data_IF_424725821115
#
_entry.id   IF_424725821115
#
_cell.length_a   1.000
_cell.length_b   1.000
_cell.length_c   1.000
_cell.angle_alpha   90.00
_cell.angle_beta   90.00
_cell.angle_gamma   90.00
#
_symmetry.space_group_name_H-M   'P 1'
#
loop_
_entity.id
_entity.type
_entity.pdbx_description
1 polymer ?
#
# COMPACT_ATOMS: atom_id res chain seq x y z
N UNK A 1 -8.84 -21.35 7.00
CA UNK A 1 -8.92 -21.05 7.81
C UNK A 1 -9.42 -20.98 8.51
N UNK A 2 -10.02 -20.15 9.13
CA UNK A 2 -10.63 -19.65 9.43
C UNK A 2 -11.53 -19.93 10.84
N UNK A 3 -11.48 -19.74 11.51
CA UNK A 3 -12.02 -20.52 11.47
C UNK A 3 -13.36 -19.61 12.19
N UNK A 4 -14.38 -19.86 12.73
CA UNK A 4 -15.14 -19.44 13.31
C UNK A 4 -14.19 -19.21 14.90
N UNK A 5 -13.83 -17.98 14.74
CA UNK A 5 -13.49 -17.04 16.45
C UNK A 5 -14.57 -17.24 17.10
N UNK A 6 -14.85 -18.29 18.11
CA UNK A 6 -15.77 -18.00 18.75
C UNK A 6 -15.36 -17.39 20.05
N UNK A 7 -16.36 -16.54 20.12
CA UNK A 7 -16.14 -15.01 21.46
C UNK A 7 -17.33 -15.53 22.62
N UNK A 8 -16.99 -16.26 23.38
CA UNK A 8 -17.85 -16.38 24.17
C UNK A 8 -18.73 -15.74 25.22
N UNK A 9 -19.55 -15.55 26.08
CA UNK A 9 -19.64 -14.45 26.50
C UNK A 9 -19.36 -14.03 27.47
N UNK A 10 -18.76 -15.25 28.52
CA UNK A 10 -18.22 -15.27 29.94
C UNK A 10 -16.73 -14.44 29.70
N UNK A 11 -16.01 -14.22 27.91
CA UNK A 11 -15.43 -13.40 27.84
C UNK A 11 -15.10 -11.82 28.49
N UNK A 12 -14.24 -11.47 28.79
CA UNK A 12 -13.87 -10.13 29.75
C UNK A 12 -13.80 -8.79 28.55
N UNK A 13 -13.58 -9.33 27.81
CA UNK A 13 -12.00 -8.75 27.08
C UNK A 13 -13.48 -8.56 25.91
N UNK A 14 -13.07 -6.29 25.78
CA UNK A 14 -13.72 -5.61 25.14
C UNK A 14 -12.89 -5.78 23.50
N UNK A 15 -14.12 -6.12 22.38
CA UNK A 15 -13.32 -6.71 21.57
C UNK A 15 -12.63 -5.68 20.54
N UNK A 16 -13.91 -4.05 21.00
CA UNK A 16 -14.25 -3.27 20.12
C UNK A 16 -12.60 -2.89 20.06
N UNK A 17 -11.95 -2.13 21.18
CA UNK A 17 -10.42 -1.38 21.28
C UNK A 17 -9.53 -2.38 20.51
N UNK A 18 -9.75 -3.75 20.70
CA UNK A 18 -8.68 -4.57 20.18
C UNK A 18 -8.79 -4.61 18.23
N UNK A 19 -9.85 -4.61 18.00
CA UNK A 19 -10.32 -4.25 16.38
C UNK A 19 -9.60 -2.91 15.97
N UNK A 20 -9.53 -2.28 16.75
CA UNK A 20 -9.41 -0.81 16.60
C UNK A 20 -7.97 -0.96 16.35
N UNK A 21 -7.81 -1.29 17.69
CA UNK A 21 -5.87 -1.25 17.51
C UNK A 21 -5.45 -2.24 16.63
N UNK A 22 -5.61 -3.06 16.27
CA UNK A 22 -5.77 -4.03 14.98
C UNK A 22 -5.37 -3.00 14.01
N UNK A 23 -6.78 -2.25 13.36
CA UNK A 23 -6.91 -1.51 12.33
C UNK A 23 -5.82 -0.42 12.00
N UNK A 24 -5.46 -0.12 13.18
CA UNK A 24 -4.39 1.09 13.57
C UNK A 24 -2.96 0.34 12.89
N UNK A 25 -2.29 -0.46 13.48
CA UNK A 25 -0.92 -1.21 13.39
C UNK A 25 -1.41 -1.58 12.17
N UNK A 26 -2.19 -2.26 11.07
CA UNK A 26 -2.27 -2.47 10.04
C UNK A 26 -1.99 -1.43 9.19
N UNK A 27 -2.42 -0.26 9.28
CA UNK A 27 -2.34 1.11 8.66
C UNK A 27 -1.19 1.51 8.90
N UNK A 28 -0.52 1.61 10.44
CA UNK A 28 0.35 2.26 10.33
C UNK A 28 1.66 1.21 9.27
N UNK A 29 1.35 -0.30 9.63
CA UNK A 29 2.32 -0.94 8.51
C UNK A 29 2.42 -0.79 7.42
N UNK A 30 1.29 -0.46 6.73
CA UNK A 30 0.68 0.23 5.27
C UNK A 30 1.54 0.96 4.91
N UNK A 31 1.57 2.04 6.10
CA UNK A 31 2.36 3.48 5.72
C UNK A 31 3.51 3.15 5.65
N UNK A 32 4.30 2.40 6.54
CA UNK A 32 5.64 2.21 5.90
C UNK A 32 5.96 1.41 4.86
N UNK A 33 5.54 0.83 4.15
CA UNK A 33 5.43 0.17 3.08
C UNK A 33 5.42 0.99 1.93
N UNK A 34 4.61 2.12 1.91
CA UNK A 34 3.87 3.23 1.08
C UNK A 34 5.47 3.94 1.27
N UNK A 35 6.05 4.31 1.96
CA UNK A 35 7.03 5.03 2.47
C UNK A 35 7.93 4.75 1.70
N UNK A 36 8.75 3.38 1.71
CA UNK A 36 9.59 2.59 1.42
C UNK A 36 9.72 2.71 -0.07
N UNK A 37 8.59 2.34 -0.59
CA UNK A 37 7.91 2.28 -2.31
C UNK A 37 7.93 3.57 -2.69
N UNK A 38 7.66 4.62 -2.07
CA UNK A 38 7.78 5.93 -2.58
C UNK A 38 9.23 6.60 -2.65
N UNK A 39 9.85 5.79 -2.06
CA UNK A 39 11.05 6.38 -2.09
C UNK A 39 11.69 5.60 -3.54
N UNK A 40 11.62 4.07 -3.63
CA UNK A 40 12.01 3.54 -4.80
C UNK A 40 11.66 4.39 -6.32
N UNK A 41 10.17 4.71 -6.13
CA UNK A 41 9.64 5.23 -7.37
C UNK A 41 10.60 6.67 -7.22
N UNK A 42 10.51 7.76 -6.37
CA UNK A 42 11.58 8.74 -6.22
C UNK A 42 12.43 8.28 -7.13
N UNK A 43 13.57 7.59 -6.49
CA UNK A 43 14.98 7.60 -6.86
C UNK A 43 15.05 7.32 -8.27
N UNK A 44 14.12 6.61 -8.77
CA UNK A 44 13.53 6.45 -10.10
C UNK A 44 13.88 7.72 -10.66
N UNK A 45 12.80 8.46 -10.13
CA UNK A 45 12.68 9.91 -10.79
C UNK A 45 13.65 10.54 -11.15
N UNK A 46 14.56 10.65 -10.06
CA UNK A 46 15.67 11.42 -9.90
C UNK A 46 16.88 11.20 -11.49
N UNK A 47 16.35 9.38 -10.98
CA UNK A 47 17.53 8.71 -12.18
C UNK A 47 16.93 9.23 -13.51
N UNK A 48 16.23 9.10 -13.70
CA UNK A 48 15.94 9.87 -15.22
C UNK A 48 14.92 11.00 -16.12
N UNK A 49 15.45 11.95 -14.67
CA UNK A 49 14.09 12.69 -14.49
C UNK A 49 13.13 13.26 -14.97
N UNK A 50 12.30 12.39 -14.94
CA UNK A 50 10.78 12.08 -15.57
C UNK A 50 9.93 12.06 -14.21
N UNK A 51 8.89 12.46 -13.92
CA UNK A 51 7.89 12.60 -13.04
C UNK A 51 7.60 11.09 -13.19
N UNK A 52 6.81 10.11 -12.14
CA UNK A 52 6.68 9.00 -11.90
C UNK A 52 5.28 8.61 -12.74
N UNK A 53 4.34 9.63 -12.91
CA UNK A 53 2.73 9.83 -13.54
C UNK A 53 3.21 9.81 -14.97
N UNK A 54 4.25 10.66 -15.28
CA UNK A 54 4.48 10.49 -16.45
C UNK A 54 5.00 9.64 -17.33
N UNK A 55 5.86 8.99 -16.59
CA UNK A 55 6.67 7.48 -17.20
C UNK A 55 5.51 6.65 -17.00
N UNK A 56 4.54 6.45 -15.81
CA UNK A 56 3.89 5.30 -15.97
C UNK A 56 2.46 5.33 -17.53
N UNK A 57 2.65 6.29 -17.80
CA UNK A 57 1.54 6.88 -18.62
C UNK A 57 2.08 6.73 -20.09
N UNK A 58 3.37 7.10 -19.93
CA UNK A 58 3.94 6.29 -21.37
C UNK A 58 4.91 5.31 -21.09
N UNK A 59 4.78 4.50 -20.48
CA UNK A 59 5.30 2.95 -20.08
C UNK A 59 3.69 2.03 -20.35
N UNK A 60 2.65 2.55 -20.10
CA UNK A 60 1.28 2.16 -20.52
C UNK A 60 0.79 1.97 -21.66
N UNK A 61 1.15 3.02 -22.15
CA UNK A 61 0.97 3.54 -23.94
C UNK A 61 1.93 3.23 -24.57
N UNK A 62 3.17 2.03 -24.15
CA UNK A 62 3.86 1.54 -24.98
C UNK A 62 5.00 2.47 -25.38
N UNK A 63 5.22 3.58 -25.19
CA UNK A 63 6.24 4.69 -25.39
C UNK A 63 7.49 4.29 -25.02
N UNK A 64 7.69 3.47 -23.99
CA UNK A 64 8.80 3.42 -23.33
C UNK A 64 9.22 1.74 -23.60
N UNK A 65 10.65 1.36 -24.00
CA UNK A 65 11.38 0.49 -24.10
C UNK A 65 10.91 -0.61 -22.86
N UNK A 66 11.04 -1.86 -22.45
CA UNK A 66 10.71 -2.91 -21.65
C UNK A 66 12.45 -3.15 -20.84
N UNK A 67 13.19 -1.79 -20.62
CA UNK A 67 14.75 -1.85 -19.69
C UNK A 67 14.17 -2.73 -18.75
N UNK A 68 14.88 -3.32 -18.04
CA UNK A 68 14.47 -3.91 -16.96
C UNK A 68 14.08 -2.53 -15.50
N UNK A 69 15.19 -1.46 -15.74
CA UNK A 69 14.68 -0.59 -14.85
C UNK A 69 13.36 -0.14 -14.90
N UNK A 70 12.83 0.08 -16.12
CA UNK A 70 11.42 0.93 -16.37
C UNK A 70 10.37 -0.22 -15.69
N UNK A 71 10.70 -1.67 -16.07
CA UNK A 71 9.81 -2.69 -15.63
C UNK A 71 9.93 -2.61 -14.14
N UNK A 72 10.94 -2.65 -13.34
CA UNK A 72 11.19 -2.46 -11.84
C UNK A 72 10.74 -1.17 -11.51
N UNK A 73 10.70 0.11 -11.87
CA UNK A 73 10.10 1.66 -11.97
C UNK A 73 8.44 1.28 -12.28
N UNK A 74 7.74 0.71 -12.91
CA UNK A 74 6.25 0.51 -13.25
C UNK A 74 5.90 -0.41 -12.42
N UNK A 75 6.59 -1.43 -12.05
CA UNK A 75 6.09 -2.34 -10.86
C UNK A 75 6.30 -1.78 -9.41
N UNK A 76 7.09 -0.78 -8.63
CA UNK A 76 7.12 -0.29 -7.92
C UNK A 76 5.77 0.49 -8.08
N UNK A 77 5.62 1.47 -9.04
CA UNK A 77 4.42 2.47 -9.19
C UNK A 77 3.46 1.78 -8.55
N UNK A 78 3.68 0.84 -9.25
CA UNK A 78 1.82 -0.68 -8.87
C UNK A 78 1.82 -1.06 -7.76
N UNK A 79 2.92 -0.95 -7.16
CA UNK A 79 2.81 -1.30 -5.37
C UNK A 79 2.28 -0.15 -4.55
N UNK A 80 2.79 0.96 -4.75
CA UNK A 80 2.69 2.65 -4.37
C UNK A 80 1.39 2.78 -4.23
N UNK A 81 0.49 2.23 -5.97
CA UNK A 81 -0.84 2.72 -5.56
C UNK A 81 -1.54 1.53 -5.25
N UNK A 82 -1.30 0.49 -4.91
CA UNK A 82 -1.99 -0.37 -4.29
C UNK A 82 -2.14 -0.50 -2.95
N UNK A 83 -0.85 -0.12 -2.32
CA UNK A 83 -0.94 -0.36 -0.80
C UNK A 83 -1.68 1.00 -0.38
N UNK A 84 -1.71 2.00 -0.81
CA UNK A 84 -2.32 3.55 -0.88
C UNK A 84 -3.69 3.27 -0.73
N UNK A 85 -3.91 2.58 -1.93
CA UNK A 85 -5.68 2.43 -1.87
C UNK A 85 -6.20 1.50 -0.47
N UNK A 86 -4.99 0.43 -0.23
CA UNK A 86 -5.31 -0.25 0.70
C UNK A 86 -5.33 0.56 2.52
N UNK A 87 -4.57 1.20 2.38
CA UNK A 87 -4.56 2.17 3.46
C UNK A 87 -6.00 3.11 3.58
N UNK A 88 -6.42 3.95 2.34
CA UNK A 88 -7.21 4.58 1.97
C UNK A 88 -8.61 3.79 3.04
N UNK A 89 -8.85 2.28 2.22
CA UNK A 89 -10.12 1.32 2.68
C UNK A 89 -9.88 1.07 4.34
N UNK A 90 -8.53 1.12 4.57
CA UNK A 90 -8.90 1.09 5.86
C UNK A 90 -8.82 1.81 7.11
N UNK A 91 -8.36 3.07 6.51
CA UNK A 91 -9.04 4.38 7.21
C UNK A 91 -10.39 4.51 7.18
N UNK A 92 -11.05 3.96 5.75
CA UNK A 92 -12.72 4.14 6.08
C UNK A 92 -13.14 3.55 7.15
N UNK A 93 -12.66 2.66 6.72
CA UNK A 93 -13.57 1.53 8.12
C UNK A 93 -13.08 1.82 9.41
N UNK A 94 -12.30 2.75 9.55
CA UNK A 94 -12.40 3.02 11.39
C UNK A 94 -12.43 4.61 11.40
N UNK A 95 -13.49 4.26 11.60
CA UNK A 95 -14.13 5.90 12.15
C UNK A 95 -13.70 6.65 12.66
N UNK A 96 -12.99 6.38 13.70
CA UNK A 96 -11.96 7.01 14.65
C UNK A 96 -11.12 7.98 14.34
#
# INVERSE_FOLDING_TARGET
MIQNITITADTKINLKPLIEGALRSEIRLLELGIERTLGRVRAYEQQYGLPFAEFEHQFEAGEIDDDLDFVEWAGEIRTFRLLTAQQRALREANPS
#
